data_IF_811367231452
#
_entry.id   IF_811367231452
#
_cell.length_a   1.000
_cell.length_b   1.000
_cell.length_c   1.000
_cell.angle_alpha   90.00
_cell.angle_beta   90.00
_cell.angle_gamma   90.00
#
_symmetry.space_group_name_H-M   'P 1'
#
loop_
_entity.id
_entity.type
_entity.pdbx_description
1 polymer ?
#
# COMPACT_ATOMS: atom_id res chain seq x y z
N UNK A 1 -23.09 14.95 -30.73
CA UNK A 1 -22.23 14.88 -29.59
C UNK A 1 -22.66 13.56 -28.98
N UNK A 2 -21.45 12.80 -28.29
CA UNK A 2 -21.48 11.92 -27.70
C UNK A 2 -22.27 12.05 -26.09
N UNK A 3 -22.65 11.02 -25.62
CA UNK A 3 -23.54 11.10 -24.14
C UNK A 3 -22.21 11.31 -23.35
N UNK A 4 -21.41 11.29 -23.27
CA UNK A 4 -20.40 11.76 -22.27
C UNK A 4 -19.53 13.22 -22.46
N UNK A 5 -19.96 13.30 -23.83
CA UNK A 5 -19.40 15.12 -23.69
C UNK A 5 -20.48 15.51 -23.65
N UNK A 6 -21.91 15.37 -23.48
CA UNK A 6 -23.24 15.87 -23.04
C UNK A 6 -23.22 16.20 -21.90
N UNK A 7 -23.23 14.93 -21.19
CA UNK A 7 -22.98 15.02 -19.11
C UNK A 7 -21.56 15.96 -19.20
N UNK A 8 -20.51 16.29 -19.48
CA UNK A 8 -19.14 16.70 -19.58
C UNK A 8 -20.03 18.26 -19.44
N UNK A 9 -20.32 18.81 -20.36
CA UNK A 9 -21.09 20.09 -20.62
C UNK A 9 -22.09 20.35 -19.50
N UNK A 10 -22.64 19.43 -18.97
CA UNK A 10 -23.82 20.06 -18.45
C UNK A 10 -23.52 20.45 -17.35
N UNK A 11 -22.63 19.59 -16.43
CA UNK A 11 -21.41 19.48 -15.26
C UNK A 11 -20.91 20.74 -15.22
N UNK A 12 -20.42 21.14 -16.47
CA UNK A 12 -19.93 23.00 -16.28
C UNK A 12 -20.49 23.89 -16.72
N UNK A 13 -21.72 23.72 -17.17
CA UNK A 13 -22.82 24.46 -16.98
C UNK A 13 -23.42 24.84 -15.93
N UNK A 14 -23.79 23.66 -15.03
CA UNK A 14 -23.82 23.98 -13.51
C UNK A 14 -23.29 24.54 -12.79
N UNK A 15 -21.89 23.95 -12.60
CA UNK A 15 -20.50 24.14 -11.76
C UNK A 15 -20.60 25.96 -11.65
N UNK A 16 -21.21 26.45 -13.29
CA UNK A 16 -21.01 28.13 -13.39
C UNK A 16 -21.98 28.49 -12.41
N UNK A 17 -23.56 28.00 -13.01
CA UNK A 17 -24.32 28.31 -12.10
C UNK A 17 -24.26 28.53 -10.51
N UNK A 18 -23.73 27.36 -9.85
CA UNK A 18 -23.91 27.60 -8.49
C UNK A 18 -22.25 26.94 -8.25
N UNK A 19 -21.24 28.27 -8.01
CA UNK A 19 -19.93 27.55 -7.87
C UNK A 19 -19.64 27.54 -5.93
N UNK A 20 -20.78 27.73 -5.61
CA UNK A 20 -20.91 27.52 -3.91
C UNK A 20 -21.15 26.24 -3.69
N UNK A 21 -22.12 25.73 -4.20
CA UNK A 21 -22.49 24.20 -3.87
C UNK A 21 -20.99 23.51 -4.44
N UNK A 22 -20.78 23.46 -5.59
CA UNK A 22 -19.25 23.25 -6.07
C UNK A 22 -18.53 23.25 -5.17
N UNK A 23 -17.74 24.23 -4.90
CA UNK A 23 -16.79 24.63 -3.28
C UNK A 23 -17.52 23.66 -2.06
N UNK A 24 -18.93 23.60 -1.80
CA UNK A 24 -19.14 23.05 -0.58
C UNK A 24 -19.03 21.08 -0.39
N UNK A 25 -19.56 20.80 -2.00
CA UNK A 25 -18.60 19.26 -2.27
C UNK A 25 -17.33 19.14 -2.38
N UNK A 26 -16.29 20.36 -2.69
CA UNK A 26 -15.26 19.57 -2.55
C UNK A 26 -14.68 19.79 -1.53
N UNK A 27 -14.92 20.58 -0.76
CA UNK A 27 -14.38 20.79 1.01
C UNK A 27 -15.22 19.69 1.97
N UNK A 28 -16.01 18.78 1.30
CA UNK A 28 -16.58 17.50 1.85
C UNK A 28 -15.62 16.59 1.31
N UNK A 29 -15.62 16.52 0.29
CA UNK A 29 -15.02 15.09 -0.65
C UNK A 29 -13.21 15.20 -0.12
N UNK A 30 -12.67 16.61 0.08
CA UNK A 30 -11.63 16.35 0.84
C UNK A 30 -11.44 15.84 2.08
N UNK A 31 -12.03 16.23 3.12
CA UNK A 31 -12.85 15.65 4.57
C UNK A 31 -12.53 14.06 4.31
N UNK A 32 -13.02 13.40 3.23
CA UNK A 32 -13.59 12.32 3.12
C UNK A 32 -12.16 11.44 2.42
N UNK A 33 -10.77 12.23 2.58
CA UNK A 33 -10.03 11.61 1.88
C UNK A 33 -9.36 10.10 2.98
N UNK A 34 -8.99 9.35 2.23
CA UNK A 34 -8.46 7.95 3.20
C UNK A 34 -7.68 7.07 2.14
N UNK A 35 -6.82 5.89 2.85
CA UNK A 35 -6.42 4.99 1.70
C UNK A 35 -7.30 3.81 2.30
N UNK A 36 -7.37 2.40 1.57
CA UNK A 36 -7.88 1.13 1.56
C UNK A 36 -6.56 0.35 1.30
N UNK A 37 -7.05 -0.90 1.92
CA UNK A 37 -6.07 -2.06 1.21
C UNK A 37 -6.67 -3.10 1.29
N UNK A 38 -6.87 -3.76 0.40
CA UNK A 38 -8.18 -5.24 0.00
C UNK A 38 -6.95 -6.02 -0.27
N UNK A 39 -7.53 -7.60 -0.14
CA UNK A 39 -6.55 -8.62 -0.10
C UNK A 39 -6.70 -8.69 -1.88
N UNK A 40 -5.96 -9.63 -2.74
CA UNK A 40 -5.94 -9.69 -4.00
C UNK A 40 -5.34 -11.14 -3.82
N UNK A 41 -5.55 -12.28 -4.85
CA UNK A 41 -5.26 -13.25 -5.29
C UNK A 41 -3.46 -13.58 -5.07
N UNK A 42 -2.72 -14.50 -5.46
CA UNK A 42 -1.79 -14.94 -5.06
C UNK A 42 -0.55 -14.11 -4.06
N UNK A 43 -1.34 -13.96 -2.98
CA UNK A 43 -0.56 -13.37 -1.93
C UNK A 43 0.06 -11.84 -2.30
N UNK A 44 -0.88 -10.97 -2.80
CA UNK A 44 -0.86 -9.98 -3.55
C UNK A 44 -2.12 -8.40 -2.91
N UNK A 45 -2.01 -7.33 -2.66
CA UNK A 45 -2.61 -6.78 -2.27
C UNK A 45 -3.33 -5.77 -2.97
N UNK A 46 -4.46 -4.89 -3.07
CA UNK A 46 -4.82 -4.20 -3.54
C UNK A 46 -4.95 -2.67 -2.71
N UNK A 47 -3.74 -1.94 -2.68
CA UNK A 47 -3.51 -0.80 -2.20
C UNK A 47 -3.94 0.55 -2.98
N UNK A 48 -5.05 1.55 -2.68
CA UNK A 48 -5.29 2.45 -3.01
C UNK A 48 -5.92 3.82 -2.33
N UNK A 49 -5.63 4.94 -2.65
CA UNK A 49 -5.76 6.14 -2.21
C UNK A 49 -6.82 7.15 -2.51
N UNK A 50 -7.77 7.51 -1.90
CA UNK A 50 -8.67 8.83 -2.40
C UNK A 50 -8.07 9.88 -1.78
N UNK A 51 -8.05 11.06 -2.80
CA UNK A 51 -7.27 11.83 -2.88
C UNK A 51 -7.31 12.94 -3.56
N UNK A 52 -7.38 14.50 -2.95
CA UNK A 52 -8.04 15.57 -3.65
C UNK A 52 -7.25 15.67 -5.23
N UNK A 53 -7.70 15.90 -6.05
CA UNK A 53 -7.27 15.88 -7.47
C UNK A 53 -5.79 16.22 -7.84
N UNK A 54 -5.46 17.13 -7.13
CA UNK A 54 -4.20 18.33 -7.26
C UNK A 54 -3.09 16.89 -6.71
N UNK A 55 -3.32 16.50 -6.09
CA UNK A 55 -2.94 15.33 -5.06
C UNK A 55 -2.49 13.98 -5.27
N UNK A 56 -3.68 13.40 -5.91
CA UNK A 56 -3.54 12.53 -6.81
C UNK A 56 -2.88 12.26 -8.00
N UNK A 57 -3.09 13.62 -8.73
CA UNK A 57 -2.35 13.60 -9.94
C UNK A 57 -0.62 13.57 -9.75
N UNK A 58 -0.14 14.81 -8.33
CA UNK A 58 0.87 14.81 -8.22
C UNK A 58 1.80 13.28 -8.06
N UNK A 59 0.82 12.58 -7.21
CA UNK A 59 1.50 11.57 -6.61
C UNK A 59 1.51 10.60 -8.10
N UNK A 60 0.48 10.38 -9.03
CA UNK A 60 0.79 9.49 -10.12
C UNK A 60 1.44 10.28 -11.19
N UNK A 61 2.20 11.62 -11.10
CA UNK A 61 2.69 11.51 -12.00
C UNK A 61 4.10 11.86 -11.82
N UNK A 62 4.50 11.96 -10.45
CA UNK A 62 5.50 11.50 -9.90
C UNK A 62 6.49 9.98 -9.78
N UNK A 63 5.15 9.31 -9.93
CA UNK A 63 5.75 7.94 -9.70
C UNK A 63 5.84 7.81 -11.33
N UNK A 64 4.95 8.09 -12.61
CA UNK A 64 5.60 8.09 -13.43
C UNK A 64 6.87 8.15 -14.44
N UNK A 65 7.05 9.55 -13.93
CA UNK A 65 8.05 9.97 -14.33
C UNK A 65 9.85 9.51 -13.76
N UNK A 66 9.51 8.57 -12.35
CA UNK A 66 10.35 7.55 -11.47
C UNK A 66 10.19 6.98 -12.64
N UNK A 67 9.46 5.92 -13.20
CA UNK A 67 9.40 5.05 -14.15
C UNK A 67 10.13 5.65 -15.40
N UNK A 68 9.56 6.61 -16.33
CA UNK A 68 10.20 6.71 -17.26
C UNK A 68 11.96 7.22 -17.43
N UNK A 69 12.07 7.68 -16.32
CA UNK A 69 13.86 7.37 -15.96
C UNK A 69 14.44 6.64 -15.64
N UNK A 70 13.82 5.45 -15.28
CA UNK A 70 14.80 3.94 -15.27
C UNK A 70 14.24 3.46 -16.18
N UNK A 71 13.45 3.19 -17.10
CA UNK A 71 13.04 3.10 -18.35
C UNK A 71 14.49 3.63 -19.41
N UNK A 72 14.73 4.86 -19.32
CA UNK A 72 15.27 5.78 -19.85
C UNK A 72 17.05 4.85 -19.64
N UNK A 73 17.32 5.03 -18.54
CA UNK A 73 18.53 4.35 -18.05
C UNK A 73 18.42 3.05 -18.06
N UNK A 74 17.85 1.97 -18.99
CA UNK A 74 18.04 0.75 -19.40
C UNK A 74 17.14 -0.37 -18.49
N UNK A 75 16.56 -0.16 -17.65
CA UNK A 75 15.58 -1.34 -16.95
C UNK A 75 14.06 -1.77 -17.45
N UNK A 76 14.55 -3.19 -17.11
CA UNK A 76 13.48 -4.15 -18.38
C UNK A 76 12.51 -4.30 -17.45
N UNK A 77 12.07 -4.40 -16.72
CA UNK A 77 10.92 -4.35 -15.70
C UNK A 77 9.77 -3.57 -16.11
N UNK A 78 8.66 -3.82 -16.17
CA UNK A 78 7.09 -3.03 -16.89
C UNK A 78 7.32 -1.72 -16.09
N UNK A 79 6.62 -0.57 -16.65
CA UNK A 79 6.37 0.77 -16.13
C UNK A 79 5.56 0.53 -14.84
N UNK A 80 4.76 -0.33 -14.35
CA UNK A 80 3.91 -0.86 -13.75
C UNK A 80 4.66 -1.12 -12.55
N UNK A 81 5.29 -1.93 -12.93
CA UNK A 81 6.43 -2.67 -11.82
C UNK A 81 7.04 -1.96 -10.96
N UNK A 82 7.54 -0.59 -11.67
CA UNK A 82 8.78 0.65 -11.80
C UNK A 82 7.69 1.50 -10.47
N UNK A 83 6.83 1.76 -10.73
CA UNK A 83 5.97 2.59 -10.70
C UNK A 83 5.12 2.13 -8.39
N UNK A 84 5.23 0.23 -9.03
CA UNK A 84 4.74 0.20 -7.26
C UNK A 84 6.07 -0.21 -6.91
N UNK A 85 6.94 -0.43 -7.09
CA UNK A 85 8.25 -0.62 -6.27
C UNK A 85 8.71 0.69 -5.47
N UNK A 86 8.75 1.70 -6.61
CA UNK A 86 8.65 3.07 -6.20
C UNK A 86 7.66 3.86 -5.10
N UNK A 87 6.41 3.41 -5.06
CA UNK A 87 5.27 3.85 -4.40
C UNK A 87 5.80 3.10 -3.03
N UNK A 88 6.43 1.84 -2.70
CA UNK A 88 6.61 1.28 -1.61
C UNK A 88 7.59 1.82 -0.78
N UNK A 89 8.90 2.10 -1.84
CA UNK A 89 9.99 2.66 -1.46
C UNK A 89 10.19 4.09 -0.83
N UNK A 90 9.36 4.92 -1.45
CA UNK A 90 9.07 6.45 -0.99
C UNK A 90 8.06 5.87 -0.10
N UNK A 91 7.10 5.31 0.27
CA UNK A 91 6.24 5.27 1.89
C UNK A 91 7.13 4.27 3.13
N UNK A 92 7.89 3.55 2.56
CA UNK A 92 8.32 3.03 3.41
C UNK A 92 9.80 3.77 3.98
N UNK A 93 10.40 4.04 3.49
CA UNK A 93 12.08 4.85 3.32
C UNK A 93 12.03 5.29 4.63
N UNK A 94 11.23 6.29 5.01
CA UNK A 94 11.44 6.90 6.36
C UNK A 94 11.54 6.12 7.44
N UNK A 95 10.35 5.48 7.41
CA UNK A 95 10.77 4.20 8.41
C UNK A 95 11.64 3.05 8.83
N UNK A 96 12.58 3.38 7.22
CA UNK A 96 13.79 1.60 7.12
C UNK A 96 15.14 2.79 7.51
N UNK A 97 15.09 3.71 7.31
CA UNK A 97 16.65 4.98 7.43
C UNK A 97 16.46 5.29 9.14
N UNK A 98 15.83 5.05 9.97
CA UNK A 98 15.86 5.55 11.46
C UNK A 98 16.57 4.99 12.13
N UNK A 99 17.82 4.34 11.77
CA UNK A 99 18.81 3.61 13.25
C UNK A 99 20.20 4.68 13.22
N UNK A 100 19.86 6.27 13.32
CA UNK A 100 20.74 7.13 13.85
C UNK A 100 19.83 8.49 14.46
N UNK A 101 19.10 7.81 15.82
CA UNK A 101 18.25 8.85 16.50
C UNK A 101 17.16 8.48 16.92
N UNK A 102 16.34 8.80 18.11
CA UNK A 102 15.43 8.07 19.27
C UNK A 102 14.36 8.22 18.23
N UNK A 103 13.93 7.22 17.79
CA UNK A 103 12.52 6.16 17.76
C UNK A 103 11.83 6.52 17.26
N UNK A 104 11.50 7.16 15.98
CA UNK A 104 9.99 6.58 15.18
C UNK A 104 10.15 4.96 15.07
N UNK A 105 9.02 4.87 15.56
CA UNK A 105 8.61 3.58 16.05
C UNK A 105 9.00 2.36 14.89
N UNK A 106 9.34 1.59 14.89
CA UNK A 106 9.30 0.73 13.65
C UNK A 106 7.64 0.00 13.52
N UNK A 107 7.95 -0.38 11.76
CA UNK A 107 6.36 -0.22 11.44
C UNK A 107 6.50 -2.02 11.76
N UNK A 108 5.22 -2.68 12.63
CA UNK A 108 5.24 -3.84 13.02
C UNK A 108 4.22 -4.20 12.71
N UNK A 109 4.47 -5.60 12.02
CA UNK A 109 3.43 -6.20 11.41
C UNK A 109 3.25 -7.42 11.87
N UNK A 110 1.93 -7.72 12.90
CA UNK A 110 1.19 -8.51 13.66
C UNK A 110 1.21 -9.68 12.51
N UNK A 111 1.66 -11.03 12.75
CA UNK A 111 2.12 -12.25 11.77
C UNK A 111 1.51 -13.61 13.01
N UNK A 112 0.44 -14.10 13.01
CA UNK A 112 0.24 -15.52 13.70
C UNK A 112 0.22 -16.78 12.70
N UNK A 113 0.64 -17.57 13.34
CA UNK A 113 1.63 -18.78 12.51
C UNK A 113 1.43 -20.08 13.41
N UNK A 114 1.72 -21.47 13.40
CA UNK A 114 1.70 -22.03 13.62
C UNK A 114 3.36 -22.72 14.53
N UNK A 115 3.68 -23.01 14.91
CA UNK A 115 5.50 -23.13 15.17
C UNK A 115 5.84 -23.96 13.86
N UNK A 116 4.76 -25.04 14.18
CA UNK A 116 5.32 -26.39 13.04
C UNK A 116 5.51 -25.66 11.67
N UNK A 117 5.11 -24.88 11.25
CA UNK A 117 4.66 -24.03 9.81
C UNK A 117 5.82 -22.73 10.23
N UNK A 118 6.17 -22.04 11.06
CA UNK A 118 6.94 -21.26 11.20
C UNK A 118 8.46 -21.75 10.77
N UNK A 119 8.48 -23.05 11.50
CA UNK A 119 9.97 -23.90 11.81
C UNK A 119 10.35 -24.69 10.45
N UNK A 120 9.19 -24.80 9.82
CA UNK A 120 9.28 -25.31 8.39
C UNK A 120 9.32 -27.08 8.68
N UNK A 121 8.51 -27.32 9.91
CA UNK A 121 8.64 -29.04 10.35
C UNK A 121 7.14 -29.41 9.62
N UNK A 122 5.90 -28.63 8.98
CA UNK A 122 4.76 -28.68 7.81
C UNK A 122 4.71 -27.77 6.91
N UNK A 123 3.89 -27.98 6.22
CA UNK A 123 3.26 -27.11 5.18
C UNK A 123 2.28 -26.68 5.61
N UNK A 124 2.13 -24.97 5.47
CA UNK A 124 0.63 -24.56 6.04
C UNK A 124 0.44 -23.17 5.68
N UNK A 125 -0.35 -22.40 6.45
CA UNK A 125 -0.26 -20.80 6.62
C UNK A 125 -0.13 -20.06 7.66
N UNK A 126 0.09 -19.06 7.77
CA UNK A 126 -0.01 -17.84 8.86
C UNK A 126 -0.79 -17.07 8.53
N UNK A 127 -1.66 -16.51 9.39
CA UNK A 127 -2.92 -15.26 9.49
C UNK A 127 -1.96 -13.95 9.61
N UNK A 128 -2.07 -13.23 8.33
CA UNK A 128 -1.38 -11.59 8.76
C UNK A 128 -2.63 -10.60 9.17
N UNK A 129 -2.35 -10.37 9.82
CA UNK A 129 -3.30 -8.88 10.54
C UNK A 129 -4.19 -7.83 9.34
N UNK A 130 -5.22 -7.83 8.99
CA UNK A 130 -5.39 -7.07 7.91
C UNK A 130 -5.83 -7.18 6.67
N UNK A 131 -4.97 -8.86 6.36
CA UNK A 131 -4.65 -9.40 4.99
C UNK A 131 -5.67 -10.48 4.66
N UNK A 132 -5.10 -11.44 5.88
CA UNK A 132 -5.59 -12.84 5.68
C UNK A 132 -4.46 -14.17 5.95
N UNK A 133 -4.80 -14.91 5.46
CA UNK A 133 -3.88 -16.00 5.34
C UNK A 133 -2.48 -16.32 4.11
N UNK A 134 -1.37 -16.30 4.79
CA UNK A 134 -0.34 -16.37 4.11
C UNK A 134 0.74 -17.44 4.09
N UNK A 135 0.99 -18.42 2.88
CA UNK A 135 2.08 -19.19 3.02
C UNK A 135 2.80 -19.35 4.07
N UNK A 136 3.18 -20.71 4.47
CA UNK A 136 4.19 -20.52 5.76
C UNK A 136 5.85 -20.35 5.42
N UNK A 137 6.06 -20.94 4.10
CA UNK A 137 7.14 -20.54 3.08
C UNK A 137 7.34 -18.99 2.89
N UNK A 138 6.34 -18.32 2.34
CA UNK A 138 6.74 -17.33 2.38
C UNK A 138 6.97 -16.40 2.94
N UNK A 139 6.21 -16.65 4.32
CA UNK A 139 6.00 -15.64 5.86
C UNK A 139 7.78 -16.19 6.26
N UNK A 140 8.62 -17.30 6.20
CA UNK A 140 9.75 -17.66 7.11
C UNK A 140 10.56 -16.75 5.82
N UNK A 141 10.18 -16.73 4.17
CA UNK A 141 11.14 -15.65 3.88
C UNK A 141 10.97 -14.37 4.14
N UNK A 142 9.85 -14.04 4.06
CA UNK A 142 9.92 -12.77 4.84
C UNK A 142 10.92 -12.60 6.11
N UNK A 143 10.50 -12.96 7.12
CA UNK A 143 11.62 -13.25 8.38
C UNK A 143 13.13 -13.00 8.30
N UNK A 144 13.41 -14.36 7.47
CA UNK A 144 14.43 -14.40 6.62
C UNK A 144 15.36 -13.09 6.76
N UNK A 145 14.47 -12.75 5.31
CA UNK A 145 15.21 -11.76 4.62
C UNK A 145 15.33 -10.41 5.17
N UNK A 146 14.29 -10.08 6.40
CA UNK A 146 14.83 -9.05 7.23
C UNK A 146 15.36 -8.79 8.73
N UNK A 147 16.02 -10.06 9.08
CA UNK A 147 16.79 -11.16 9.45
C UNK A 147 18.51 -10.34 9.94
N UNK A 148 18.52 -10.02 8.54
CA UNK A 148 19.76 -9.68 8.08
C UNK A 148 19.80 -8.28 7.83
N UNK A 149 19.03 -7.46 8.14
CA UNK A 149 18.64 -5.92 7.70
C UNK A 149 18.66 -5.50 9.43
N UNK A 150 18.99 -5.97 10.94
CA UNK A 150 18.44 -5.60 11.68
C UNK A 150 17.44 -5.88 12.54
N UNK A 151 16.98 -6.66 12.48
CA UNK A 151 14.84 -7.43 12.91
C UNK A 151 15.48 -6.96 14.41
N UNK A 152 14.40 -6.43 14.95
CA UNK A 152 13.63 -5.90 16.40
C UNK A 152 12.59 -6.01 15.54
N UNK A 153 12.02 -5.83 14.56
CA UNK A 153 10.91 -5.01 14.41
C UNK A 153 9.53 -5.12 13.67
N UNK A 154 9.57 -6.26 12.90
CA UNK A 154 8.09 -6.46 12.15
C UNK A 154 7.16 -7.67 13.00
N UNK A 155 7.85 -8.64 13.79
CA UNK A 155 6.98 -9.96 14.29
C UNK A 155 7.33 -9.93 15.40
N UNK A 156 6.31 -9.47 16.61
CA UNK A 156 6.43 -9.02 17.58
C UNK A 156 5.38 -9.96 18.48
N UNK A 157 4.82 -10.73 18.09
CA UNK A 157 3.57 -11.61 19.10
C UNK A 157 3.02 -13.00 18.22
N UNK A 158 4.03 -14.06 18.31
CA UNK A 158 3.84 -15.29 18.10
C UNK A 158 2.38 -15.61 19.02
N UNK A 159 1.21 -16.16 18.78
CA UNK A 159 0.09 -16.30 19.79
C UNK A 159 0.12 -17.71 18.86
N UNK A 160 0.16 -18.89 20.48
CA UNK A 160 -0.54 -20.39 20.29
C UNK A 160 -1.89 -20.30 19.94
N UNK A 161 -2.39 -20.76 19.09
CA UNK A 161 -3.62 -20.56 18.85
C UNK A 161 -5.35 -20.04 18.98
N UNK A 162 -6.01 -20.40 17.57
CA UNK A 162 -7.14 -19.55 17.77
C UNK A 162 -7.87 -20.60 18.90
N UNK A 163 -8.02 -21.72 19.41
CA UNK A 163 -8.54 -22.56 20.30
C UNK A 163 -7.78 -21.62 21.49
N UNK A 164 -8.13 -21.00 22.93
CA UNK A 164 -7.83 -21.32 23.89
C UNK A 164 -8.75 -22.39 24.20
N UNK A 165 -8.35 -23.52 24.57
CA UNK A 165 -8.51 -24.51 25.81
C UNK A 165 -7.46 -24.90 26.43
#
# INVERSE_FOLDING_TARGET
MGERQLIATARDLAAKLDPASVARRRRRAEADRHTTLRPAPDVMAWFGALLPVKDGVAVHKALLDAADRAKCAGDTRSRGAIMADTLVQRVLAPHLATTTGPAELPLVIHVVVPDAVLLGDEDGSGEVEGYGPVPGDLLREWIAGHAEQGVADWVTRLYQSKTGE
#
